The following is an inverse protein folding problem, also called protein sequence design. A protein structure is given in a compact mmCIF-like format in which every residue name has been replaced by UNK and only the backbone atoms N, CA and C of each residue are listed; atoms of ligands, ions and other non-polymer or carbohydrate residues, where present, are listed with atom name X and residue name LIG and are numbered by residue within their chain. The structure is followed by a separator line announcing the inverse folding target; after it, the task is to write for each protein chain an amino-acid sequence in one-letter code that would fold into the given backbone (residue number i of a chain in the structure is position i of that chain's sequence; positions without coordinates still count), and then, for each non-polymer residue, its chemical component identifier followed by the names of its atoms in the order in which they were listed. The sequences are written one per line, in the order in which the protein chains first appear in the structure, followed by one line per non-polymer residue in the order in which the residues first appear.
data_IF_346515289580
#
_entry.id   IF_346515289580
#
_cell.length_a   1.000
_cell.length_b   1.000
_cell.length_c   1.000
_cell.angle_alpha   90.00
_cell.angle_beta   90.00
_cell.angle_gamma   90.00
#
_symmetry.space_group_name_H-M   'P 1'
#
loop_
_entity.id
_entity.type
_entity.pdbx_description
1 polymer ?
#
# COMPACT_ATOMS: atom_id res chain seq x y z
N UNK A 1 -7.03 14.97 -32.70
CA UNK A 1 -6.53 14.99 -30.98
C UNK A 1 -6.83 13.82 -30.36
N UNK A 2 -5.94 13.82 -29.75
CA UNK A 2 -6.05 12.47 -29.22
C UNK A 2 -6.76 12.94 -27.95
N UNK A 3 -8.03 12.40 -27.62
CA UNK A 3 -8.79 12.16 -26.49
C UNK A 3 -8.20 11.97 -25.05
N UNK A 4 -8.48 12.56 -24.15
CA UNK A 4 -8.21 12.12 -22.91
C UNK A 4 -9.09 10.63 -22.57
N UNK A 5 -8.13 9.49 -22.60
CA UNK A 5 -8.30 8.13 -22.67
C UNK A 5 -9.40 8.01 -21.21
N UNK A 6 -8.97 8.81 -20.17
CA UNK A 6 -9.16 8.64 -18.48
C UNK A 6 -9.37 9.95 -18.03
N UNK A 7 -10.06 10.50 -17.38
CA UNK A 7 -10.23 11.32 -16.25
C UNK A 7 -10.93 11.24 -15.36
N UNK A 8 -10.04 11.95 -14.38
CA UNK A 8 -10.93 12.01 -12.57
C UNK A 8 -11.90 12.83 -12.42
N UNK A 9 -13.01 12.09 -11.85
CA UNK A 9 -14.30 12.83 -11.72
C UNK A 9 -14.40 12.48 -10.29
N UNK A 10 -15.36 13.81 -9.52
CA UNK A 10 -15.37 13.47 -8.06
C UNK A 10 -17.17 12.91 -8.06
N UNK A 11 -16.88 11.78 -7.41
CA UNK A 11 -17.82 10.71 -7.03
C UNK A 11 -19.24 11.90 -6.75
N UNK A 12 -20.19 11.62 -7.40
CA UNK A 12 -22.14 12.30 -7.03
C UNK A 12 -22.15 12.20 -5.59
N UNK A 13 -22.65 13.25 -4.83
CA UNK A 13 -22.48 13.03 -3.21
C UNK A 13 -23.83 11.62 -3.05
N UNK A 14 -24.85 11.53 -3.16
CA UNK A 14 -25.78 10.68 -3.42
C UNK A 14 -25.37 9.37 -3.65
N UNK A 15 -23.87 9.06 -4.79
CA UNK A 15 -23.03 7.58 -4.71
C UNK A 15 -22.31 7.10 -3.56
N UNK A 16 -21.78 8.51 -3.00
CA UNK A 16 -20.41 8.42 -1.96
C UNK A 16 -20.84 7.02 -0.98
N UNK A 17 -21.89 7.37 -0.71
CA UNK A 17 -22.61 6.48 1.01
C UNK A 17 -23.51 4.95 0.35
N UNK A 18 -23.00 4.80 -1.13
CA UNK A 18 -23.74 3.67 -1.24
C UNK A 18 -22.47 3.04 -1.73
N UNK A 19 -22.67 1.34 -1.69
CA UNK A 19 -21.85 0.23 -2.05
C UNK A 19 -21.56 0.24 -3.99
N UNK A 20 -20.99 0.14 -4.63
CA UNK A 20 -20.22 0.02 -5.56
C UNK A 20 -20.64 -0.66 -6.36
N UNK A 21 -21.22 -2.00 -5.36
CA UNK A 21 -21.34 -3.70 -6.39
C UNK A 21 -22.82 -4.22 -5.53
N UNK A 22 -23.10 -4.96 -5.94
CA UNK A 22 -24.92 -5.80 -5.70
C UNK A 22 -24.43 -6.74 -4.52
N UNK A 23 -24.96 -7.69 -3.68
CA UNK A 23 -24.65 -8.65 -2.87
C UNK A 23 -24.38 -9.65 -3.70
N UNK A 24 -25.41 -9.78 -5.31
CA UNK A 24 -25.38 -10.58 -6.25
C UNK A 24 -23.83 -10.58 -6.75
N UNK A 25 -22.98 -9.89 -6.90
CA UNK A 25 -21.75 -9.48 -7.32
C UNK A 25 -20.74 -10.10 -6.30
N UNK A 26 -21.16 -9.72 -5.17
CA UNK A 26 -20.08 -10.05 -3.92
C UNK A 26 -20.15 -11.93 -4.35
N UNK A 27 -21.63 -12.27 -4.15
CA UNK A 27 -21.45 -13.82 -4.16
C UNK A 27 -20.93 -14.24 -5.46
N UNK A 28 -20.77 -13.89 -6.61
CA UNK A 28 -19.93 -14.15 -8.04
C UNK A 28 -19.08 -14.17 -7.37
N UNK A 29 -18.57 -13.14 -7.07
CA UNK A 29 -17.12 -12.83 -6.94
C UNK A 29 -16.59 -14.19 -5.74
N UNK A 30 -17.20 -14.28 -4.88
CA UNK A 30 -16.92 -14.77 -3.86
C UNK A 30 -16.75 -16.62 -4.48
N UNK A 31 -17.68 -16.75 -5.01
CA UNK A 31 -17.21 -18.41 -6.05
C UNK A 31 -16.25 -18.51 -6.67
N UNK A 32 -15.60 -17.09 -7.55
CA UNK A 32 -14.51 -17.13 -8.24
C UNK A 32 -13.55 -17.48 -7.14
N UNK A 33 -13.22 -16.56 -6.26
CA UNK A 33 -12.35 -16.72 -5.26
C UNK A 33 -12.22 -17.87 -4.88
N UNK A 34 -13.24 -18.29 -4.11
CA UNK A 34 -12.81 -19.69 -3.63
C UNK A 34 -12.29 -20.92 -5.02
N UNK A 35 -12.90 -21.10 -6.30
CA UNK A 35 -12.22 -21.54 -7.22
C UNK A 35 -10.90 -21.32 -7.42
N UNK A 36 -10.13 -19.97 -7.53
CA UNK A 36 -9.17 -19.78 -7.09
C UNK A 36 -8.47 -20.32 -6.29
N UNK A 37 -8.59 -20.44 -5.02
CA UNK A 37 -7.96 -20.63 -3.67
C UNK A 37 -8.09 -21.97 -3.75
N UNK A 38 -8.63 -22.75 -4.05
CA UNK A 38 -8.77 -23.85 -4.19
C UNK A 38 -7.68 -24.57 -5.22
N UNK A 39 -7.58 -23.88 -6.19
CA UNK A 39 -6.90 -24.30 -7.22
C UNK A 39 -4.96 -24.06 -7.12
N UNK A 40 -5.17 -23.00 -6.17
CA UNK A 40 -3.67 -23.04 -5.98
C UNK A 40 -3.08 -23.41 -4.73
N UNK A 41 -4.40 -23.67 -3.82
CA UNK A 41 -4.32 -24.93 -2.80
C UNK A 41 -3.44 -23.72 -1.41
N UNK A 42 -4.14 -22.18 -1.78
CA UNK A 42 -3.84 -21.22 -0.56
C UNK A 42 -4.16 -19.80 -0.86
N UNK A 43 -4.55 -18.99 -0.09
CA UNK A 43 -5.12 -17.68 0.05
C UNK A 43 -4.47 -17.06 -1.65
N UNK A 44 -5.41 -16.24 -2.45
CA UNK A 44 -5.30 -14.99 -3.39
C UNK A 44 -5.67 -14.11 -3.04
N UNK A 45 -4.61 -13.29 -3.14
CA UNK A 45 -5.35 -11.73 -3.44
C UNK A 45 -5.35 -11.65 -4.96
N UNK A 46 -7.14 -11.37 -5.21
CA UNK A 46 -7.64 -11.26 -6.13
C UNK A 46 -8.09 -9.30 -6.90
N UNK A 47 -7.46 -9.39 -8.14
CA UNK A 47 -7.97 -8.07 -9.02
C UNK A 47 -9.08 -8.71 -9.90
N UNK A 48 -10.49 -7.56 -9.99
CA UNK A 48 -11.19 -8.01 -10.83
C UNK A 48 -11.90 -6.83 -11.84
N UNK A 49 -12.64 -7.08 -12.12
CA UNK A 49 -13.45 -5.71 -12.80
C UNK A 49 -14.70 -6.18 -13.36
N UNK A 50 -15.47 -5.17 -13.60
CA UNK A 50 -16.68 -5.20 -13.81
C UNK A 50 -17.05 -4.48 -15.25
N UNK A 51 -17.57 -5.03 -16.61
CA UNK A 51 -17.80 -4.50 -17.93
C UNK A 51 -19.38 -3.72 -17.50
N UNK A 52 -18.87 -2.42 -17.89
CA UNK A 52 -19.95 -1.41 -17.78
C UNK A 52 -21.54 -1.18 -18.80
N UNK A 53 -21.01 -2.34 -19.56
CA UNK A 53 -21.58 -2.33 -20.53
C UNK A 53 -22.34 -3.89 -20.50
N UNK A 54 -22.14 -4.72 -20.19
CA UNK A 54 -22.53 -6.44 -20.28
C UNK A 54 -22.81 -6.62 -18.58
N UNK A 55 -22.56 -5.56 -17.70
CA UNK A 55 -22.36 -6.06 -16.31
C UNK A 55 -21.60 -7.35 -15.68
N UNK A 56 -20.76 -7.69 -16.46
CA UNK A 56 -20.26 -8.76 -16.14
C UNK A 56 -19.08 -8.60 -15.40
N UNK A 57 -18.56 -10.02 -14.84
CA UNK A 57 -17.69 -9.75 -13.81
C UNK A 57 -16.25 -10.72 -14.39
N UNK A 58 -15.12 -10.14 -14.19
CA UNK A 58 -13.75 -10.68 -14.91
C UNK A 58 -12.91 -10.61 -13.68
N UNK A 59 -12.39 -11.61 -13.40
CA UNK A 59 -10.74 -12.10 -12.98
C UNK A 59 -9.97 -11.10 -13.59
N UNK A 60 -9.58 -10.04 -13.36
CA UNK A 60 -7.83 -9.40 -14.38
C UNK A 60 -6.81 -9.75 -13.56
N UNK A 61 -6.72 -10.56 -12.56
CA UNK A 61 -5.13 -10.95 -12.08
C UNK A 61 -5.35 -11.47 -10.84
N UNK A 62 -4.71 -12.70 -10.72
CA UNK A 62 -4.86 -13.31 -9.05
C UNK A 62 -3.01 -13.64 -9.11
N UNK A 63 -2.70 -13.22 -7.64
CA UNK A 63 -1.59 -13.59 -7.18
C UNK A 63 -1.64 -14.35 -5.62
N UNK A 64 -0.61 -14.76 -4.87
CA UNK A 64 -0.47 -15.34 -3.56
C UNK A 64 -0.53 -14.43 -2.69
N UNK A 65 -1.25 -13.91 -1.94
CA UNK A 65 -1.18 -13.27 -0.55
C UNK A 65 0.13 -13.71 0.10
N UNK A 66 0.68 -12.53 0.03
CA UNK A 66 2.37 -12.70 0.57
C UNK A 66 1.88 -11.90 2.15
N UNK A 67 1.00 -11.28 1.97
CA UNK A 67 1.31 -10.41 3.91
C UNK A 67 1.44 -11.61 4.78
N UNK A 68 1.67 -11.87 5.47
CA UNK A 68 2.53 -12.29 6.81
C UNK A 68 1.15 -12.27 8.00
N UNK A 69 -0.06 -12.46 7.69
CA UNK A 69 -1.24 -12.02 8.08
C UNK A 69 -1.71 -12.68 9.00
N UNK A 70 -1.57 -14.42 8.99
CA UNK A 70 -1.58 -15.44 9.55
C UNK A 70 -0.72 -15.65 10.36
N UNK A 71 -0.39 -14.79 11.50
CA UNK A 71 0.28 -14.85 12.81
C UNK A 71 -1.08 -15.28 13.83
N UNK A 72 -1.73 -15.99 14.08
CA UNK A 72 -2.80 -15.84 15.17
C UNK A 72 -2.79 -14.68 15.46
N UNK A 73 -3.76 -13.76 14.84
CA UNK A 73 -4.67 -12.63 15.19
C UNK A 73 -5.84 -12.89 16.04
N UNK A 74 -5.83 -13.44 16.69
CA UNK A 74 -7.04 -13.11 17.87
C UNK A 74 -6.97 -11.61 18.46
N UNK A 75 -5.94 -10.99 18.43
CA UNK A 75 -5.48 -9.44 19.07
C UNK A 75 -5.59 -8.67 17.91
N UNK A 76 -6.52 -7.40 18.53
CA UNK A 76 -6.49 -6.77 17.18
C UNK A 76 -4.88 -5.15 18.06
N UNK A 77 -4.07 -5.57 17.39
CA UNK A 77 -3.02 -4.54 17.87
C UNK A 77 -3.39 -3.10 17.64
N UNK A 78 -3.94 -2.04 18.53
CA UNK A 78 -3.69 -0.87 18.49
C UNK A 78 -2.70 0.45 18.47
N UNK A 79 -1.91 0.49 17.52
CA UNK A 79 -1.03 1.81 17.84
C UNK A 79 -1.42 3.24 18.45
N UNK A 80 -1.05 3.31 19.33
CA UNK A 80 -0.93 4.95 19.97
C UNK A 80 -0.01 6.06 19.83
N UNK A 81 0.24 6.92 19.59
CA UNK A 81 1.62 7.73 19.77
C UNK A 81 0.78 8.44 20.81
N UNK A 82 1.76 8.51 22.17
CA UNK A 82 2.07 8.50 23.41
C UNK A 82 2.36 10.19 23.64
N UNK A 83 3.08 10.68 22.71
CA UNK A 83 3.47 11.69 22.38
C UNK A 83 3.74 12.29 21.25
N UNK A 84 3.29 14.27 20.93
CA UNK A 84 2.69 14.82 19.62
C UNK A 84 4.38 15.75 19.87
N UNK A 85 5.25 15.32 18.76
CA UNK A 85 6.18 16.33 17.86
C UNK A 85 5.67 17.40 17.12
N UNK A 86 6.72 17.49 17.05
CA UNK A 86 6.17 18.89 14.97
C UNK A 86 6.10 17.79 14.06
N UNK A 87 5.00 18.13 13.43
CA UNK A 87 5.28 17.50 12.25
C UNK A 87 5.93 17.99 11.36
N UNK A 88 7.07 17.08 10.63
CA UNK A 88 7.48 17.58 9.39
C UNK A 88 7.36 17.23 8.07
N UNK A 89 6.22 16.32 7.61
CA UNK A 89 6.06 15.93 6.40
C UNK A 89 4.39 15.08 6.58
N UNK A 90 3.55 14.97 5.80
CA UNK A 90 2.43 14.64 5.86
C UNK A 90 2.50 13.62 4.31
N UNK A 91 1.59 12.24 4.44
CA UNK A 91 1.35 12.04 3.35
C UNK A 91 -0.04 10.87 3.51
N UNK A 92 0.22 10.15 2.34
CA UNK A 92 -0.90 9.10 2.79
C UNK A 92 -0.28 7.88 3.46
N UNK A 93 -0.78 7.41 4.53
CA UNK A 93 -0.54 5.88 5.59
C UNK A 93 -0.79 4.91 4.82
N UNK A 94 0.33 3.80 5.15
CA UNK A 94 0.65 2.53 4.45
C UNK A 94 0.23 1.64 5.87
N UNK A 95 -0.40 0.87 5.90
CA UNK A 95 -0.43 -0.37 7.15
C UNK A 95 -0.98 0.51 8.49
N UNK A 96 -1.14 0.01 9.48
CA UNK A 96 -1.59 0.19 10.97
C UNK A 96 -0.52 0.46 11.97
N UNK A 97 0.65 0.07 11.77
CA UNK A 97 2.07 -0.21 12.52
C UNK A 97 1.86 1.85 12.69
N UNK A 98 2.95 1.93 14.08
CA UNK A 98 4.02 3.04 13.95
C UNK A 98 5.15 2.99 13.96
N UNK A 99 6.23 3.38 13.04
CA UNK A 99 7.47 2.68 12.95
C UNK A 99 8.08 4.13 13.82
N UNK A 100 9.29 3.98 14.28
CA UNK A 100 9.83 4.60 15.59
C UNK A 100 11.50 4.53 14.26
N UNK A 101 12.33 5.53 14.61
CA UNK A 101 14.31 5.02 14.05
C UNK A 101 14.29 6.48 14.08
N UNK A 102 15.97 6.36 13.61
CA UNK A 102 16.46 7.07 13.30
C UNK A 102 16.40 7.67 11.49
N UNK A 103 15.71 8.88 11.35
CA UNK A 103 15.81 8.93 9.71
C UNK A 103 17.35 9.54 9.28
N UNK A 104 17.08 8.12 7.46
CA UNK A 104 18.06 8.16 6.74
C UNK A 104 17.60 8.66 5.29
N UNK A 105 17.96 9.65 4.52
CA UNK A 105 17.88 10.14 3.90
C UNK A 105 18.54 9.42 2.77
N UNK A 106 17.95 8.34 1.73
CA UNK A 106 18.76 8.08 0.83
C UNK A 106 17.80 8.35 -1.01
N UNK A 107 18.88 9.09 -1.23
CA UNK A 107 19.14 9.87 -2.62
C UNK A 107 18.71 8.60 -3.99
N UNK A 108 19.84 7.63 -3.92
CA UNK A 108 20.54 6.67 -4.46
C UNK A 108 20.74 5.78 -4.27
N UNK A 109 20.33 4.34 -4.74
CA UNK A 109 20.28 3.18 -4.51
C UNK A 109 22.04 2.78 -3.91
N UNK A 110 22.79 3.30 -4.85
CA UNK A 110 24.37 3.68 -4.28
C UNK A 110 24.45 3.39 -2.90
N UNK A 111 23.74 4.65 -1.83
CA UNK A 111 24.13 5.08 -0.44
C UNK A 111 22.68 3.78 0.53
N UNK A 112 22.67 2.74 -0.32
CA UNK A 112 21.90 1.95 0.99
C UNK A 112 22.46 1.41 1.84
N UNK A 113 23.97 1.32 2.09
CA UNK A 113 24.65 0.83 2.97
C UNK A 113 24.56 2.16 4.34
N UNK A 114 24.37 3.01 4.08
CA UNK A 114 23.84 4.25 5.16
C UNK A 114 22.66 4.12 6.01
N UNK A 115 21.70 3.21 5.64
CA UNK A 115 20.79 2.83 6.38
C UNK A 115 21.03 1.69 7.21
N UNK A 116 20.45 1.64 8.65
CA UNK A 116 20.82 0.70 9.72
C UNK A 116 19.45 0.00 10.11
N UNK A 117 19.73 -1.66 10.37
CA UNK A 117 18.33 -2.13 11.07
C UNK A 117 17.61 -1.08 11.60
N UNK A 118 16.37 -0.57 11.68
CA UNK A 118 15.11 0.18 12.73
C UNK A 118 15.49 1.61 12.41
N UNK A 119 16.21 2.42 11.20
CA UNK A 119 16.12 3.14 10.42
C UNK A 119 14.72 3.76 10.22
N UNK A 120 14.69 4.81 9.97
CA UNK A 120 13.05 5.17 8.87
C UNK A 120 13.96 5.35 7.74
N UNK A 121 13.40 4.92 6.75
CA UNK A 121 14.13 5.10 5.24
C UNK A 121 13.30 6.21 4.83
N UNK A 122 13.90 7.63 4.41
CA UNK A 122 13.31 8.42 3.11
C UNK A 122 13.82 8.84 2.13
N UNK A 123 13.22 8.36 0.82
CA UNK A 123 13.47 8.58 -0.60
C UNK A 123 12.49 9.45 -1.26
N UNK A 124 12.90 9.56 -2.15
CA UNK A 124 12.03 10.32 -3.15
C UNK A 124 10.81 9.48 -3.99
N UNK A 125 11.20 7.84 -4.24
CA UNK A 125 10.48 7.27 -4.54
C UNK A 125 11.28 5.55 -4.61
N UNK A 126 10.45 4.60 -4.18
CA UNK A 126 11.82 3.25 -4.55
C UNK A 126 10.74 2.65 -5.74
N UNK A 127 11.68 1.66 -5.79
CA UNK A 127 11.73 0.23 -7.37
C UNK A 127 11.89 -0.96 -6.94
N UNK A 128 12.21 -1.57 -7.47
CA UNK A 128 12.31 -3.24 -6.88
C UNK A 128 13.78 -3.70 -6.34
N UNK A 129 14.57 -2.70 -6.69
CA UNK A 129 15.95 -2.59 -6.30
C UNK A 129 16.40 -2.44 -4.95
N UNK A 130 15.29 -1.57 -4.64
CA UNK A 130 14.91 -1.13 -2.59
C UNK A 130 14.81 -2.07 -1.66
N UNK A 131 13.98 -3.04 -2.35
CA UNK A 131 13.45 -4.29 -1.45
C UNK A 131 14.81 -4.63 -0.35
N UNK A 132 16.15 -4.67 -0.55
CA UNK A 132 16.63 -5.16 0.62
C UNK A 132 17.17 -4.31 1.67
N UNK A 133 16.56 -2.49 1.12
CA UNK A 133 16.78 -1.95 2.72
C UNK A 133 15.46 -1.21 3.00
N UNK A 134 14.45 -1.53 2.28
CA UNK A 134 12.80 -1.72 3.01
C UNK A 134 12.55 -2.74 3.89
N UNK A 135 13.05 -3.79 3.88
CA UNK A 135 13.42 -5.27 4.92
C UNK A 135 13.79 -4.32 6.52
N UNK A 136 14.85 -3.50 6.25
CA UNK A 136 15.41 -3.53 7.51
C UNK A 136 15.01 -1.83 8.18
N UNK A 137 14.20 -1.27 7.27
CA UNK A 137 13.47 -0.22 8.05
C UNK A 137 12.59 -0.22 8.84
N UNK A 138 12.44 0.55 9.97
CA UNK A 138 11.44 0.21 10.94
C UNK A 138 10.10 1.12 10.29
N UNK A 139 10.18 2.56 9.25
CA UNK A 139 9.23 2.93 8.28
C UNK A 139 9.69 3.36 7.26
N UNK A 140 9.13 3.49 6.44
CA UNK A 140 9.31 3.66 5.23
C UNK A 140 8.45 5.47 4.85
N UNK A 141 9.08 6.34 4.11
CA UNK A 141 9.04 7.76 3.83
C UNK A 141 8.98 8.19 2.61
N UNK A 142 8.14 8.07 1.56
CA UNK A 142 8.68 8.75 0.16
C UNK A 142 7.94 10.07 -0.18
N UNK A 143 8.56 10.84 -1.39
CA UNK A 143 7.88 12.17 -1.38
C UNK A 143 7.09 11.93 -2.62
N UNK A 144 7.47 10.66 -3.91
CA UNK A 144 6.17 10.23 -4.62
C UNK A 144 5.79 8.84 -4.30
N UNK A 145 4.54 9.28 -5.24
CA UNK A 145 3.54 7.64 -4.85
C UNK A 145 2.83 7.84 -4.47
N UNK A 146 1.50 6.82 -4.42
CA UNK A 146 0.29 6.41 -4.00
C UNK A 146 0.28 5.38 -3.41
N UNK A 147 -1.08 4.95 -3.14
CA UNK A 147 -1.52 3.61 -2.12
C UNK A 147 -1.47 2.45 -3.38
N UNK A 148 -1.06 2.76 -4.05
CA UNK A 148 -0.76 1.27 -5.17
C UNK A 148 1.05 1.67 -5.84
N UNK A 149 1.56 2.52 -5.55
CA UNK A 149 2.94 2.51 -5.69
C UNK A 149 3.91 1.47 -5.14
N UNK A 150 4.97 1.42 -5.93
CA UNK A 150 6.07 0.02 -5.40
C UNK A 150 6.61 0.09 -3.60
N UNK A 151 6.15 1.44 -2.98
CA UNK A 151 6.91 1.53 -1.47
C UNK A 151 5.40 0.93 -0.56
N UNK A 152 4.35 1.18 -1.41
CA UNK A 152 3.38 0.82 -0.87
C UNK A 152 2.86 -0.51 -0.76
N UNK A 153 3.05 -1.26 -2.28
CA UNK A 153 3.34 -2.32 -2.09
C UNK A 153 4.25 -3.15 -1.31
N UNK A 154 5.13 -3.17 -1.22
CA UNK A 154 6.44 -3.73 -0.35
C UNK A 154 6.03 -3.69 0.95
N UNK A 155 5.72 -2.20 1.16
CA UNK A 155 5.77 -1.89 3.07
C UNK A 155 4.60 -3.13 3.31
N UNK A 156 3.41 -2.91 2.77
CA UNK A 156 2.31 -4.09 3.35
C UNK A 156 2.78 -5.82 2.90
N UNK A 157 3.56 -5.93 2.44
CA UNK A 157 3.88 -7.19 2.09
C UNK A 157 4.89 -7.44 3.51
N UNK A 158 6.04 -6.37 3.68
CA UNK A 158 6.46 -6.96 5.05
C UNK A 158 6.18 -7.01 6.17
N UNK A 159 4.87 -5.74 6.23
CA UNK A 159 3.95 -5.01 7.38
C UNK A 159 5.23 -4.05 8.02
N UNK A 160 6.11 -3.77 7.43
CA UNK A 160 6.11 -2.12 7.69
C UNK A 160 5.57 -1.11 7.17
N UNK A 161 5.20 0.07 8.11
CA UNK A 161 4.52 1.27 8.25
C UNK A 161 4.92 2.12 7.47
N UNK A 162 4.26 2.39 6.48
CA UNK A 162 4.86 3.62 5.28
C UNK A 162 4.30 4.97 5.13
N UNK A 163 4.54 6.04 4.97
CA UNK A 163 3.98 7.30 4.52
C UNK A 163 4.40 7.70 3.46
N UNK A 164 3.35 7.55 2.36
CA UNK A 164 4.33 7.53 0.93
C UNK A 164 3.17 9.27 0.06
N UNK A 165 3.70 9.85 -0.79
CA UNK A 165 3.29 11.20 -1.13
C UNK A 165 3.41 12.33 -0.31
N UNK A 166 4.88 12.30 0.48
CA UNK A 166 4.16 13.72 1.35
C UNK A 166 5.53 14.71 0.30
N UNK A 167 5.55 14.79 -0.55
CA UNK A 167 6.29 15.93 -1.85
C UNK A 167 7.22 16.79 -1.34
N UNK A 168 7.94 16.81 -0.01
CA UNK A 168 8.81 17.42 0.53
C UNK A 168 9.34 16.73 1.35
N UNK A 169 9.52 15.59 2.30
CA UNK A 169 9.99 14.62 3.34
C UNK A 169 11.60 14.65 2.81
N UNK A 170 12.12 14.96 1.66
CA UNK A 170 13.67 14.55 1.96
C UNK A 170 14.55 16.21 1.85
N UNK A 171 13.45 17.47 1.78
CA UNK A 171 14.02 18.76 2.31
C UNK A 171 13.56 18.90 3.78
N UNK A 172 12.46 18.04 4.53
CA UNK A 172 12.27 18.64 5.48
C UNK A 172 12.66 17.93 6.71
N UNK A 173 13.03 16.71 6.41
CA UNK A 173 13.50 15.34 7.21
C UNK A 173 14.81 15.13 7.22
N UNK A 174 15.32 15.87 8.33
CA UNK A 174 17.29 16.07 8.18
C UNK A 174 17.31 14.82 8.19
N UNK A 175 18.89 14.12 8.15
CA UNK A 175 19.57 12.64 8.17
C UNK A 175 20.24 12.51 9.47
#
# INVERSE_FOLDING_TARGET
AAGERVRTEATPKELQNRFSISDADVHELSKQALVIEQHYGRPMDVEWAKDGITGKLFIVQARPETVKSRGRATQLERFHLSGKGPVLCEGRSIGHKIGAGKARVIRSITEMNKLQPGDVLVADMTDPDWEPIMKRASAIVTNRGGRTCHAAIIARELGVPAVVGCGNALDTIPD
#
